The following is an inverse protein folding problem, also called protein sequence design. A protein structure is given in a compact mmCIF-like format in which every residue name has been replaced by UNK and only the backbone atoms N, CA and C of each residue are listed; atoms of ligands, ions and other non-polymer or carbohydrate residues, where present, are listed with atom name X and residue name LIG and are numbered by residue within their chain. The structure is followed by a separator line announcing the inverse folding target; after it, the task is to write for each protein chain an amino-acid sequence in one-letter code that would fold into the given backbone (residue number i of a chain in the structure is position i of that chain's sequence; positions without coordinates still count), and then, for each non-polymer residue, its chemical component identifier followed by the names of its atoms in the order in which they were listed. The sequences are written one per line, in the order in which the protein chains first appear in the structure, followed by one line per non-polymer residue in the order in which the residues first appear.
data_IF_578827137071
#
_entry.id   IF_578827137071
#
_cell.length_a   1.000
_cell.length_b   1.000
_cell.length_c   1.000
_cell.angle_alpha   90.00
_cell.angle_beta   90.00
_cell.angle_gamma   90.00
#
_symmetry.space_group_name_H-M   'P 1'
#
loop_
_entity.id
_entity.type
_entity.pdbx_description
1 polymer ?
#
# COMPACT_ATOMS: atom_id res chain seq x y z
N UNK A 1 -15.38 -22.15 -48.12
CA UNK A 1 -15.13 -21.25 -47.20
C UNK A 1 -13.50 -19.93 -47.03
N UNK A 2 -14.20 -18.57 -47.28
CA UNK A 2 -13.73 -17.04 -47.81
C UNK A 2 -13.04 -16.77 -46.88
N UNK A 3 -11.59 -16.64 -46.55
CA UNK A 3 -11.13 -16.46 -45.59
C UNK A 3 -11.80 -15.03 -44.71
N UNK A 4 -12.40 -14.33 -45.46
CA UNK A 4 -13.53 -13.23 -44.87
C UNK A 4 -14.57 -14.32 -43.50
N UNK A 5 -15.31 -15.00 -43.91
CA UNK A 5 -15.99 -15.78 -43.02
C UNK A 5 -15.84 -16.29 -42.00
N UNK A 6 -14.23 -17.21 -42.22
CA UNK A 6 -13.84 -16.99 -40.67
C UNK A 6 -13.22 -16.20 -39.70
N UNK A 7 -12.83 -14.84 -40.45
CA UNK A 7 -12.28 -13.74 -39.67
C UNK A 7 -13.46 -13.19 -38.75
N UNK A 8 -14.50 -13.38 -39.82
CA UNK A 8 -15.80 -12.46 -39.27
C UNK A 8 -16.25 -13.64 -37.87
N UNK A 9 -16.33 -14.77 -38.04
CA UNK A 9 -16.85 -15.90 -36.77
C UNK A 9 -16.45 -15.64 -36.07
N UNK A 10 -14.35 -15.49 -35.76
CA UNK A 10 -13.89 -15.40 -34.95
C UNK A 10 -13.93 -14.17 -33.64
N UNK A 11 -14.10 -13.24 -34.49
CA UNK A 11 -14.37 -12.00 -33.52
C UNK A 11 -15.32 -11.50 -32.94
N UNK A 12 -16.67 -12.44 -33.90
CA UNK A 12 -18.05 -12.79 -32.69
C UNK A 12 -17.86 -13.40 -31.44
N UNK A 13 -17.00 -14.63 -31.42
CA UNK A 13 -16.90 -15.28 -30.64
C UNK A 13 -15.94 -14.92 -29.27
N UNK A 14 -14.78 -13.53 -29.32
CA UNK A 14 -14.10 -12.71 -28.59
C UNK A 14 -14.58 -12.00 -28.35
N UNK A 15 -15.69 -11.21 -28.97
CA UNK A 15 -16.94 -9.91 -28.05
C UNK A 15 -17.79 -10.81 -27.32
N UNK A 16 -18.43 -11.85 -27.53
CA UNK A 16 -19.12 -12.86 -26.63
C UNK A 16 -18.37 -13.57 -25.03
N UNK A 17 -17.44 -13.80 -24.74
CA UNK A 17 -16.59 -13.86 -23.72
C UNK A 17 -16.27 -12.36 -23.41
N UNK A 18 -15.89 -11.04 -23.25
CA UNK A 18 -15.98 -9.92 -22.86
C UNK A 18 -17.01 -9.13 -22.15
N UNK A 19 -18.06 -10.00 -22.51
CA UNK A 19 -19.38 -9.23 -22.05
C UNK A 19 -19.77 -9.43 -20.02
N UNK A 20 -18.99 -10.98 -20.01
CA UNK A 20 -19.01 -11.66 -18.78
C UNK A 20 -17.94 -10.77 -18.03
N UNK A 21 -17.24 -10.50 -18.40
CA UNK A 21 -16.04 -9.86 -17.04
C UNK A 21 -16.83 -8.45 -16.66
N UNK A 22 -17.90 -8.61 -15.34
CA UNK A 22 -18.14 -7.98 -14.39
C UNK A 22 -16.80 -7.60 -13.34
N UNK A 23 -15.96 -6.93 -13.55
CA UNK A 23 -15.17 -6.83 -12.61
C UNK A 23 -16.22 -6.06 -11.71
N UNK A 24 -16.72 -7.16 -11.02
CA UNK A 24 -16.95 -6.07 -9.75
C UNK A 24 -16.70 -5.14 -8.83
N UNK A 25 -16.38 -4.09 -9.21
CA UNK A 25 -15.86 -2.64 -8.80
C UNK A 25 -16.78 -2.38 -7.52
N UNK A 26 -16.61 -2.62 -6.64
CA UNK A 26 -17.10 -2.41 -4.99
C UNK A 26 -16.87 -0.71 -5.34
N UNK A 27 -18.03 0.19 -6.09
CA UNK A 27 -17.73 0.89 -5.52
C UNK A 27 -18.98 1.41 -4.34
N UNK A 28 -18.49 0.83 -3.09
CA UNK A 28 -18.69 0.92 -2.07
C UNK A 28 -18.33 2.62 -1.71
N UNK A 29 -19.32 3.90 -1.61
CA UNK A 29 -19.25 4.54 -1.48
C UNK A 29 -19.78 4.69 0.20
N UNK A 30 -18.45 4.20 0.96
CA UNK A 30 -18.62 3.81 2.66
C UNK A 30 -17.08 4.90 2.62
N UNK A 31 -16.41 5.37 3.63
CA UNK A 31 -15.88 6.79 3.87
C UNK A 31 -14.20 5.96 3.50
N UNK A 32 -13.70 6.70 2.99
CA UNK A 32 -11.91 6.23 2.00
C UNK A 32 -10.86 5.58 3.24
N UNK A 33 -11.53 4.37 3.64
CA UNK A 33 -11.25 3.37 4.42
C UNK A 33 -9.97 2.41 3.79
N UNK A 34 -8.49 2.45 4.14
CA UNK A 34 -7.47 1.75 2.93
C UNK A 34 -7.72 0.09 3.39
N UNK A 35 -7.53 -0.24 1.75
CA UNK A 35 -7.84 -1.18 1.72
C UNK A 35 -6.98 -2.17 2.82
N UNK A 36 -7.27 -3.26 3.22
CA UNK A 36 -6.58 -4.64 4.10
C UNK A 36 -6.35 -5.61 3.65
N UNK A 37 -5.49 -6.37 4.11
CA UNK A 37 -5.59 -7.83 3.74
C UNK A 37 -5.08 -8.30 5.11
N UNK A 38 -5.66 -9.79 5.02
CA UNK A 38 -5.39 -10.80 6.39
C UNK A 38 -4.06 -11.21 6.14
N UNK A 39 -3.67 -11.30 7.22
CA UNK A 39 -1.89 -12.27 6.75
C UNK A 39 -2.85 -14.32 7.19
N UNK A 40 -2.06 -14.94 6.21
CA UNK A 40 -2.48 -16.31 6.26
C UNK A 40 -2.94 -17.27 7.93
N UNK A 41 -1.32 -16.72 8.68
CA UNK A 41 -1.28 -17.64 9.78
C UNK A 41 -1.70 -16.69 11.08
N UNK A 42 -1.81 -15.61 11.02
CA UNK A 42 -2.55 -14.77 12.00
C UNK A 42 -4.15 -14.24 11.96
N UNK A 43 -4.42 -13.88 10.64
CA UNK A 43 -5.80 -13.85 10.80
C UNK A 43 -5.41 -12.54 10.76
N UNK A 44 -4.87 -11.20 10.80
CA UNK A 44 -4.75 -10.12 11.09
C UNK A 44 -4.28 -9.03 9.88
N UNK A 45 -5.41 -8.09 10.03
CA UNK A 45 -6.19 -7.40 9.13
C UNK A 45 -5.41 -6.18 8.68
N UNK A 46 -4.06 -6.21 7.11
CA UNK A 46 -3.26 -5.31 7.46
C UNK A 46 -3.53 -4.00 6.31
N UNK A 47 -3.32 -2.84 6.49
CA UNK A 47 -3.39 -2.17 5.36
C UNK A 47 -2.41 -2.57 3.89
N UNK A 48 -2.71 -2.59 2.77
CA UNK A 48 -2.08 -3.34 1.67
C UNK A 48 -0.69 -2.23 1.53
N UNK A 49 -0.74 -1.40 1.83
CA UNK A 49 0.29 0.15 1.28
C UNK A 49 0.83 0.65 2.83
N UNK A 50 2.17 0.09 2.68
CA UNK A 50 3.45 0.24 3.95
C UNK A 50 4.27 1.27 3.74
N UNK A 51 4.98 1.83 4.74
CA UNK A 51 5.98 2.95 4.38
C UNK A 51 7.45 1.91 4.90
N UNK A 52 8.34 1.49 4.06
CA UNK A 52 10.02 1.23 3.95
C UNK A 52 10.97 2.25 4.72
N UNK A 53 11.77 1.52 5.58
CA UNK A 53 12.75 3.15 6.20
C UNK A 53 14.09 3.12 5.16
N UNK A 54 14.33 1.59 4.42
CA UNK A 54 15.56 1.99 3.47
C UNK A 54 16.09 3.33 2.80
N UNK A 55 16.63 3.68 2.63
CA UNK A 55 17.16 5.27 2.35
C UNK A 55 16.36 6.70 2.58
N UNK A 56 15.24 6.50 2.74
CA UNK A 56 14.49 8.13 2.97
C UNK A 56 14.84 8.09 4.89
N UNK A 57 14.90 7.29 5.72
CA UNK A 57 14.85 7.34 6.99
C UNK A 57 16.32 7.29 7.47
N UNK A 58 17.28 6.85 6.76
CA UNK A 58 19.26 6.82 7.00
C UNK A 58 19.60 8.56 6.79
N UNK A 59 19.03 9.32 7.59
CA UNK A 59 19.31 10.18 7.84
C UNK A 59 20.18 11.14 9.20
N UNK A 60 20.80 12.06 9.06
CA UNK A 60 21.63 12.45 10.50
C UNK A 60 20.46 13.52 11.40
N UNK A 61 20.95 14.34 12.00
CA UNK A 61 19.86 14.86 12.88
C UNK A 61 20.10 16.40 12.73
N UNK A 62 19.63 16.37 10.86
CA UNK A 62 19.23 17.71 10.65
C UNK A 62 17.46 17.99 10.64
N UNK A 63 16.77 19.22 11.55
CA UNK A 63 15.65 19.20 12.04
C UNK A 63 15.02 19.26 10.64
N UNK A 64 15.65 20.37 9.47
CA UNK A 64 14.81 20.49 8.26
C UNK A 64 14.13 19.71 7.67
N UNK A 65 15.34 18.25 7.57
CA UNK A 65 14.92 16.71 6.69
C UNK A 65 14.05 16.33 7.87
N UNK A 66 14.41 15.87 9.42
CA UNK A 66 13.53 15.45 9.74
C UNK A 66 12.13 15.53 10.27
N UNK A 67 11.74 17.08 10.20
CA UNK A 67 10.51 17.90 9.86
C UNK A 67 9.75 17.20 9.09
N UNK A 68 10.23 16.97 7.78
CA UNK A 68 9.56 16.71 6.35
C UNK A 68 9.31 15.03 6.78
N UNK A 69 10.26 14.24 7.39
CA UNK A 69 10.17 13.15 7.50
C UNK A 69 8.87 12.78 8.70
N UNK A 70 8.46 13.58 9.49
CA UNK A 70 6.99 13.87 10.87
C UNK A 70 5.97 14.44 9.39
N UNK A 71 6.05 15.36 8.34
CA UNK A 71 4.68 15.52 7.53
C UNK A 71 4.37 14.20 6.62
N UNK A 72 5.45 13.37 6.51
CA UNK A 72 5.36 11.88 5.48
C UNK A 72 4.55 11.14 6.65
N UNK A 73 5.18 10.83 8.13
CA UNK A 73 4.25 10.49 8.61
C UNK A 73 3.00 10.68 8.92
N UNK A 74 2.91 12.06 9.30
CA UNK A 74 1.29 12.61 9.68
C UNK A 74 0.65 11.74 8.39
N UNK A 75 1.22 12.26 7.38
CA UNK A 75 -0.02 11.90 6.00
C UNK A 75 -0.43 10.09 6.13
N UNK A 76 0.78 9.56 6.31
CA UNK A 76 0.73 7.95 6.59
C UNK A 76 -0.52 7.47 7.34
N UNK A 77 0.19 8.17 8.33
CA UNK A 77 -1.22 7.85 9.48
C UNK A 77 -2.88 8.12 8.79
N UNK A 78 -2.73 9.45 8.71
CA UNK A 78 -4.32 10.43 8.69
C UNK A 78 -4.74 9.53 7.27
N UNK A 79 -4.23 8.73 6.17
CA UNK A 79 -4.79 7.39 5.37
C UNK A 79 -4.83 6.43 5.95
N UNK A 80 -4.84 5.95 6.90
CA UNK A 80 -4.90 4.73 7.60
C UNK A 80 -4.07 3.79 7.47
N UNK A 81 -2.74 3.94 6.95
CA UNK A 81 -2.03 3.42 6.70
C UNK A 81 -1.02 3.18 8.23
N UNK A 82 -0.51 1.90 8.38
CA UNK A 82 0.42 1.43 9.60
C UNK A 82 1.40 0.58 9.54
N UNK A 83 1.76 -0.22 8.18
CA UNK A 83 2.47 -1.06 8.01
C UNK A 83 4.02 0.00 7.70
N UNK A 84 4.76 -0.60 8.91
CA UNK A 84 6.18 -0.04 8.41
C UNK A 84 7.23 -1.06 8.88
N UNK A 85 8.22 -1.20 7.42
CA UNK A 85 8.88 -1.98 7.64
C UNK A 85 10.87 -1.75 7.71
N UNK A 86 11.63 -2.24 8.23
CA UNK A 86 12.54 -2.00 8.48
C UNK A 86 13.33 -2.69 9.09
N UNK A 87 14.65 -2.52 9.61
CA UNK A 87 15.91 -3.60 9.61
C UNK A 87 17.16 -3.08 10.72
N UNK A 88 17.64 -3.35 11.34
CA UNK A 88 19.10 -2.86 11.98
C UNK A 88 20.46 -2.59 11.16
N UNK A 89 19.69 -3.36 9.51
CA UNK A 89 20.79 -3.07 8.61
C UNK A 89 20.70 -1.80 7.90
N UNK A 90 19.61 -0.83 8.16
CA UNK A 90 19.34 0.31 7.36
C UNK A 90 20.04 1.50 8.10
N UNK A 91 21.36 1.50 8.95
CA UNK A 91 22.00 2.89 9.44
C UNK A 91 21.24 3.28 10.25
N UNK A 92 20.98 4.64 10.14
CA UNK A 92 20.24 5.14 11.39
C UNK A 92 18.61 5.30 11.54
N UNK A 93 17.98 3.99 10.40
CA UNK A 93 16.36 4.49 10.23
C UNK A 93 15.89 4.08 11.46
N UNK A 94 15.76 3.06 11.98
CA UNK A 94 15.24 2.76 13.09
C UNK A 94 15.26 4.10 14.55
N UNK A 95 16.48 3.93 14.78
CA UNK A 95 16.71 5.44 15.58
C UNK A 95 15.70 6.79 15.25
N UNK A 96 15.69 7.08 13.88
CA UNK A 96 15.20 8.26 13.45
C UNK A 96 13.59 7.84 13.08
N UNK A 97 13.37 6.67 13.28
CA UNK A 97 12.00 6.20 13.37
C UNK A 97 11.51 6.27 14.74
N UNK A 98 12.44 6.02 15.64
CA UNK A 98 11.55 5.80 17.05
C UNK A 98 12.03 7.46 17.63
N UNK A 99 12.72 8.15 17.23
CA UNK A 99 12.71 9.71 17.69
C UNK A 99 11.46 10.70 16.48
N UNK A 100 10.85 9.94 15.76
CA UNK A 100 9.68 10.77 15.04
C UNK A 100 8.56 10.01 15.45
N UNK A 101 8.34 9.18 15.57
CA UNK A 101 7.25 8.22 16.21
C UNK A 101 6.70 8.55 17.42
N UNK A 102 5.41 9.69 17.54
CA UNK A 102 4.88 9.67 18.68
C UNK A 102 4.37 8.13 19.78
N UNK A 103 4.32 8.34 21.51
CA UNK A 103 3.87 7.70 21.63
C UNK A 103 2.61 6.60 21.44
N UNK A 104 1.57 7.39 20.70
CA UNK A 104 0.29 7.15 20.12
C UNK A 104 0.72 6.03 18.75
N UNK A 105 1.77 6.36 18.17
CA UNK A 105 1.50 5.89 16.78
C UNK A 105 2.87 4.35 16.69
N UNK A 106 3.34 4.90 17.97
CA UNK A 106 3.91 3.23 18.31
C UNK A 106 3.05 2.18 18.67
N UNK A 107 1.73 2.41 19.46
CA UNK A 107 0.73 1.21 19.62
C UNK A 107 -0.10 1.37 18.19
N UNK A 108 0.24 2.33 17.18
CA UNK A 108 -0.91 1.62 16.18
C UNK A 108 -0.31 0.72 14.60
N UNK A 109 1.30 1.38 14.94
CA UNK A 109 2.34 0.16 13.84
C UNK A 109 2.68 -0.95 14.28
N UNK A 110 2.23 -1.70 12.90
CA UNK A 110 2.50 -3.10 12.70
C UNK A 110 4.21 -2.94 11.96
N UNK A 111 5.12 -3.41 13.30
CA UNK A 111 6.53 -3.12 12.73
C UNK A 111 6.51 -4.39 11.59
N UNK A 112 7.52 -4.25 10.64
CA UNK A 112 7.79 -5.73 9.55
C UNK A 112 9.54 -5.64 10.09
#
# INVERSE_FOLDING_TARGET
MHRRDFLTTAAGLAGASLANAHIGGHLDEAGNEMITRQIPSSGEALPVIGLGTSGPFEVGAEDAVRARLREVLQAFFASGATVIDTSPMYSTAEAVLGDLLTPAQQKLVFMA
#
